data_IF_523750168319
#
_entry.id   IF_523750168319
#
_cell.length_a   1.000
_cell.length_b   1.000
_cell.length_c   1.000
_cell.angle_alpha   90.00
_cell.angle_beta   90.00
_cell.angle_gamma   90.00
#
_symmetry.space_group_name_H-M   'P 1'
#
loop_
_entity.id
_entity.type
_entity.pdbx_description
1 polymer ?
#
# COMPACT_ATOMS: atom_id res chain seq x y z
N UNK A 1 -7.60 21.07 -7.70
CA UNK A 1 -6.94 20.04 -6.59
C UNK A 1 -7.41 18.44 -7.38
N UNK A 2 -6.22 18.02 -7.74
CA UNK A 2 -6.67 16.42 -8.50
C UNK A 2 -7.13 15.77 -7.24
N UNK A 3 -7.30 14.24 -7.83
CA UNK A 3 -7.95 13.43 -6.86
C UNK A 3 -7.17 12.94 -6.77
N UNK A 4 -7.35 11.59 -5.76
CA UNK A 4 -6.06 10.24 -5.99
C UNK A 4 -7.11 9.23 -6.53
N UNK A 5 -6.09 8.42 -7.38
CA UNK A 5 -7.09 7.24 -7.98
C UNK A 5 -6.32 6.08 -7.46
N UNK A 6 -6.28 5.25 -6.54
CA UNK A 6 -5.72 4.05 -5.89
C UNK A 6 -5.86 2.57 -6.83
N UNK A 7 -4.91 2.00 -6.95
CA UNK A 7 -5.60 0.51 -7.87
C UNK A 7 -4.43 -0.48 -7.20
N UNK A 8 -5.24 -1.06 -6.46
CA UNK A 8 -4.43 -1.97 -6.08
C UNK A 8 -5.24 -2.84 -4.89
N UNK A 9 -4.57 -3.82 -4.25
CA UNK A 9 -5.11 -4.79 -3.48
C UNK A 9 -6.15 -4.55 -1.89
N UNK A 10 -6.91 -5.57 -1.83
CA UNK A 10 -7.81 -5.32 -0.54
C UNK A 10 -8.01 -6.83 -0.09
N UNK A 11 -7.05 -6.94 1.28
CA UNK A 11 -6.85 -8.14 2.45
C UNK A 11 -7.02 -8.07 3.33
N UNK A 12 -7.97 -9.59 4.04
CA UNK A 12 -8.50 -9.25 5.74
C UNK A 12 -6.98 -10.05 6.10
N UNK A 13 -6.53 -9.39 6.81
CA UNK A 13 -5.05 -9.74 7.88
C UNK A 13 -5.70 -10.48 9.23
N UNK A 14 -5.45 -12.01 9.07
CA UNK A 14 -5.34 -12.92 9.88
C UNK A 14 -4.26 -13.07 11.09
N UNK A 15 -4.42 -12.71 11.99
CA UNK A 15 -3.42 -12.21 12.89
C UNK A 15 -3.24 -13.41 13.90
N UNK A 16 -2.26 -14.00 14.43
CA UNK A 16 -2.39 -14.98 15.38
C UNK A 16 -0.81 -14.65 16.25
N UNK A 17 -1.34 -14.86 17.68
CA UNK A 17 0.11 -14.21 18.30
C UNK A 17 0.75 -15.54 18.96
N UNK A 18 1.47 -15.75 18.66
CA UNK A 18 2.28 -17.18 19.23
C UNK A 18 3.26 -17.10 20.27
N UNK A 19 3.89 -17.87 20.94
CA UNK A 19 4.70 -17.42 22.14
C UNK A 19 6.24 -17.56 20.94
N UNK A 20 5.98 -18.45 20.21
CA UNK A 20 7.62 -17.99 19.50
C UNK A 20 7.07 -18.84 18.10
N UNK A 21 7.48 -18.20 16.88
CA UNK A 21 7.37 -18.98 15.89
C UNK A 21 7.62 -20.55 15.52
N UNK A 22 6.81 -21.61 15.06
CA UNK A 22 6.65 -22.79 14.99
C UNK A 22 7.53 -23.03 13.51
N UNK A 23 8.87 -23.98 14.29
CA UNK A 23 9.87 -24.49 13.64
C UNK A 23 9.35 -25.62 12.65
N UNK A 24 10.09 -25.80 11.23
CA UNK A 24 8.92 -27.20 10.23
C UNK A 24 8.91 -28.54 10.94
N UNK A 25 7.15 -28.74 10.96
CA UNK A 25 7.18 -30.06 11.88
C UNK A 25 6.18 -29.76 13.25
N UNK A 26 6.56 -28.67 13.84
CA UNK A 26 6.13 -28.55 14.93
C UNK A 26 4.53 -27.68 15.27
N UNK A 27 3.79 -27.92 15.79
CA UNK A 27 2.54 -27.12 16.32
C UNK A 27 2.62 -26.84 17.62
N UNK A 28 2.24 -25.20 17.48
CA UNK A 28 2.46 -24.27 18.13
C UNK A 28 0.47 -23.74 18.86
N UNK A 29 0.39 -23.15 19.72
CA UNK A 29 -1.19 -22.76 20.36
C UNK A 29 -0.97 -21.25 20.45
N UNK A 30 -1.86 -20.54 19.66
CA UNK A 30 -2.06 -19.19 19.83
C UNK A 30 -2.46 -19.00 21.25
N UNK A 31 -1.84 -17.61 21.65
CA UNK A 31 -1.82 -16.95 22.52
C UNK A 31 -3.29 -16.61 23.15
N UNK A 32 -4.47 -15.85 21.64
CA UNK A 32 -5.19 -15.58 22.19
C UNK A 32 -6.15 -15.60 21.01
N UNK A 33 -7.64 -15.41 20.80
CA UNK A 33 -8.30 -15.39 19.91
C UNK A 33 -7.94 -14.81 18.22
N UNK A 34 -8.03 -15.43 17.12
CA UNK A 34 -7.33 -15.03 15.40
C UNK A 34 -8.17 -13.76 15.56
N UNK A 35 -7.06 -13.00 15.65
CA UNK A 35 -7.86 -11.27 15.11
C UNK A 35 -7.62 -11.10 13.39
N UNK A 36 -8.89 -10.47 13.38
CA UNK A 36 -8.72 -9.66 11.64
C UNK A 36 -8.61 -8.61 11.46
N UNK A 37 -8.57 -8.07 10.71
CA UNK A 37 -7.56 -6.57 10.34
C UNK A 37 -8.63 -6.15 8.89
N UNK A 38 -8.59 -5.13 8.64
CA UNK A 38 -8.28 -4.24 7.09
C UNK A 38 -6.58 -4.39 6.87
N UNK A 39 -7.02 -4.81 5.30
CA UNK A 39 -5.20 -4.65 5.08
C UNK A 39 -5.27 -4.81 3.25
N UNK A 40 -4.29 -4.87 2.93
CA UNK A 40 -3.70 -4.74 1.66
C UNK A 40 -3.37 -3.01 1.01
N UNK A 41 -2.61 -3.70 0.59
CA UNK A 41 -1.69 -2.41 0.48
C UNK A 41 -2.29 -0.90 -0.46
N UNK A 42 -2.87 -1.36 -1.61
CA UNK A 42 -3.93 -0.78 -1.72
C UNK A 42 -4.99 -0.06 -1.49
N UNK A 43 -5.78 -1.35 -0.57
CA UNK A 43 -6.97 0.06 0.55
C UNK A 43 -5.49 0.16 2.45
N UNK A 44 -4.76 0.24 2.30
CA UNK A 44 -4.20 1.35 3.49
C UNK A 44 -3.37 2.31 2.25
N UNK A 45 -2.99 2.41 1.48
CA UNK A 45 -2.55 3.75 0.49
C UNK A 45 -4.53 4.68 0.28
N UNK A 46 -5.25 3.42 0.30
CA UNK A 46 -6.67 4.50 -0.10
C UNK A 46 -6.70 5.15 1.24
N UNK A 47 -6.92 4.49 2.06
CA UNK A 47 -7.39 5.14 3.60
C UNK A 47 -6.40 6.75 4.02
N UNK A 48 -4.93 6.35 4.01
CA UNK A 48 -4.30 6.78 4.32
C UNK A 48 -4.26 8.46 3.48
N UNK A 49 -4.40 8.19 2.29
CA UNK A 49 -4.61 9.50 1.00
C UNK A 49 -6.03 10.18 1.52
N UNK A 50 -7.14 9.01 2.08
CA UNK A 50 -8.02 9.66 2.10
C UNK A 50 -8.01 10.60 4.03
N UNK A 51 -7.24 9.98 4.72
CA UNK A 51 -6.72 10.55 6.39
C UNK A 51 -5.75 12.09 5.92
N UNK A 52 -5.25 12.15 4.91
CA UNK A 52 -4.33 12.89 4.29
C UNK A 52 -5.78 14.08 3.71
N UNK A 53 -6.76 14.01 3.73
CA UNK A 53 -7.68 14.96 2.58
C UNK A 53 -7.90 14.82 1.25
N UNK A 54 -7.18 13.64 0.37
CA UNK A 54 -7.39 13.46 -0.45
C UNK A 54 -9.19 12.90 -1.08
N UNK A 55 -9.44 13.44 -2.07
CA UNK A 55 -10.71 12.99 -2.80
C UNK A 55 -9.98 11.60 -3.36
N UNK A 56 -10.81 10.01 -2.71
CA UNK A 56 -10.22 8.92 -3.30
C UNK A 56 -10.81 8.31 -3.55
N UNK A 57 -10.51 7.32 -4.75
CA UNK A 57 -11.41 6.31 -5.45
C UNK A 57 -10.41 5.25 -5.72
N UNK A 58 -11.10 3.77 -5.41
CA UNK A 58 -10.41 2.97 -5.49
C UNK A 58 -10.63 1.96 -5.92
N UNK A 59 -9.55 0.93 -7.25
CA UNK A 59 -9.81 0.19 -7.88
C UNK A 59 -9.17 -0.76 -7.07
N UNK A 60 -9.79 -2.15 -7.05
CA UNK A 60 -9.33 -3.33 -6.93
C UNK A 60 -10.72 -4.35 -7.17
N UNK A 61 -10.27 -5.33 -6.08
CA UNK A 61 -11.42 -6.96 -5.90
C UNK A 61 -11.36 -7.61 -4.26
N UNK A 62 -12.33 -7.41 -4.55
CA UNK A 62 -12.91 -8.20 -3.50
C UNK A 62 -13.37 -9.99 -4.33
N UNK A 63 -13.77 -10.81 -2.92
CA UNK A 63 -14.58 -11.99 -3.24
C UNK A 63 -16.29 -11.90 -2.68
N UNK A 64 -16.51 -12.66 -3.38
CA UNK A 64 -18.83 -12.85 -2.87
C UNK A 64 -18.11 -13.44 -1.69
N UNK A 65 -17.70 -12.88 -0.40
CA UNK A 65 -17.86 -13.35 0.49
C UNK A 65 -17.98 -12.32 1.80
N UNK A 66 -18.31 -12.42 2.95
CA UNK A 66 -18.97 -11.68 4.13
C UNK A 66 -17.86 -10.80 4.60
N UNK A 67 -16.72 -11.13 4.36
CA UNK A 67 -15.35 -10.25 4.30
C UNK A 67 -15.08 -9.17 3.39
N UNK A 68 -15.44 -9.74 2.29
CA UNK A 68 -15.15 -8.44 1.17
C UNK A 68 -16.38 -7.44 1.15
N UNK A 69 -17.49 -7.67 1.51
CA UNK A 69 -18.71 -7.11 2.11
C UNK A 69 -18.55 -6.22 2.77
N UNK A 70 -17.98 -6.64 4.14
CA UNK A 70 -17.98 -5.70 5.43
C UNK A 70 -16.81 -5.00 4.88
N UNK A 71 -15.31 -5.37 3.80
CA UNK A 71 -14.09 -4.55 4.38
C UNK A 71 -14.82 -3.27 2.85
N UNK A 72 -15.66 -3.35 1.90
CA UNK A 72 -16.25 -2.57 1.19
C UNK A 72 -17.03 -1.56 1.66
N UNK A 73 -17.75 -1.84 2.64
CA UNK A 73 -18.96 -0.92 3.39
C UNK A 73 -18.11 -0.21 4.49
N UNK A 74 -17.01 -0.70 4.79
CA UNK A 74 -16.01 0.33 5.61
C UNK A 74 -14.99 1.16 4.37
N UNK A 75 -14.46 0.89 3.63
CA UNK A 75 -13.97 1.88 3.09
C UNK A 75 -15.15 2.94 2.69
N UNK A 76 -16.44 3.10 1.93
CA UNK A 76 -17.64 3.59 2.06
C UNK A 76 -17.93 4.37 3.09
N UNK A 77 -17.48 3.92 4.33
CA UNK A 77 -18.15 4.88 5.66
C UNK A 77 -17.04 5.79 5.85
N UNK A 78 -15.79 5.44 5.13
CA UNK A 78 -14.22 6.78 5.63
C UNK A 78 -14.19 7.81 3.88
N UNK A 79 -15.15 7.71 3.49
CA UNK A 79 -15.80 8.55 2.37
C UNK A 79 -14.96 8.24 1.06
N UNK A 80 -14.23 6.93 1.06
CA UNK A 80 -13.73 6.35 -0.47
C UNK A 80 -14.32 5.81 -1.00
N UNK A 81 -14.75 6.54 -2.33
CA UNK A 81 -15.36 5.88 -3.52
C UNK A 81 -14.92 4.24 -4.06
N UNK A 82 -15.57 3.56 -3.52
CA UNK A 82 -15.47 1.93 -4.10
C UNK A 82 -16.31 1.93 -5.30
N UNK A 83 -16.79 2.53 -5.78
CA UNK A 83 -17.60 1.99 -7.12
C UNK A 83 -17.20 1.07 -8.16
N UNK A 84 -15.51 1.36 -8.05
CA UNK A 84 -14.59 0.54 -9.04
C UNK A 84 -13.96 -0.53 -8.54
N UNK A 85 -14.36 -1.20 -7.12
CA UNK A 85 -14.05 -2.36 -6.49
C UNK A 85 -15.26 -4.02 -7.27
N UNK A 86 -14.69 -4.61 -7.96
CA UNK A 86 -15.21 -5.56 -8.36
C UNK A 86 -15.63 -6.67 -7.06
N UNK A 87 -16.23 -7.85 -7.79
CA UNK A 87 -16.75 -9.02 -7.14
C UNK A 87 -16.29 -10.16 -7.49
N UNK A 88 -15.55 -10.46 -7.13
CA UNK A 88 -14.88 -12.00 -8.09
C UNK A 88 -15.39 -13.05 -7.44
N UNK A 89 -16.54 -14.10 -8.64
CA UNK A 89 -17.62 -14.99 -8.24
C UNK A 89 -16.61 -16.20 -7.75
N UNK A 90 -16.87 -16.57 -7.05
CA UNK A 90 -16.29 -18.21 -6.71
C UNK A 90 -14.67 -17.84 -6.22
N UNK A 91 -14.35 -16.75 -5.71
CA UNK A 91 -12.95 -16.72 -5.35
C UNK A 91 -13.57 -16.24 -3.99
N UNK A 92 -12.41 -15.98 -3.02
CA UNK A 92 -12.27 -15.61 -1.67
C UNK A 92 -11.55 -13.96 -1.97
N UNK A 93 -12.21 -13.46 -1.22
CA UNK A 93 -11.05 -11.96 -0.40
C UNK A 93 -10.02 -12.07 -0.16
N UNK A 94 -9.06 -11.55 -0.98
CA UNK A 94 -7.52 -11.69 -0.23
C UNK A 94 -7.02 -11.10 1.17
N UNK A 95 -6.39 -12.48 1.33
CA UNK A 95 -5.64 -12.48 2.83
C UNK A 95 -4.22 -12.67 3.26
N UNK A 96 -3.99 -12.02 4.41
CA UNK A 96 -2.45 -12.35 4.77
C UNK A 96 -2.90 -12.98 5.94
N UNK A 97 -1.89 -13.99 5.85
CA UNK A 97 -1.99 -14.99 7.06
C UNK A 97 -0.96 -14.83 7.67
N UNK A 98 -0.75 -14.04 9.16
CA UNK A 98 0.48 -13.34 9.81
C UNK A 98 0.21 -14.32 11.70
N UNK A 99 2.16 -14.57 11.93
CA UNK A 99 2.17 -14.66 12.67
C UNK A 99 2.83 -13.80 13.43
N UNK A 100 2.59 -13.87 14.80
CA UNK A 100 3.42 -12.50 15.65
C UNK A 100 3.72 -13.26 16.78
N UNK A 101 5.57 -13.41 16.86
CA UNK A 101 5.98 -14.14 18.11
C UNK A 101 6.23 -13.02 19.13
N UNK A 102 5.56 -13.51 20.76
CA UNK A 102 5.56 -12.41 21.54
C UNK A 102 7.22 -12.38 21.97
N UNK A 103 7.84 -13.34 21.71
CA UNK A 103 9.52 -13.50 22.27
C UNK A 103 10.25 -12.64 21.73
N UNK A 104 9.98 -11.95 20.50
CA UNK A 104 11.39 -11.40 19.89
C UNK A 104 10.47 -10.64 18.68
N UNK A 105 9.13 -10.44 18.96
CA UNK A 105 8.30 -9.43 18.22
C UNK A 105 8.35 -9.87 16.36
N UNK A 106 9.04 -10.60 16.25
CA UNK A 106 8.76 -11.03 14.55
C UNK A 106 8.06 -11.79 14.17
N UNK A 107 7.63 -11.47 12.75
CA UNK A 107 6.61 -11.73 12.15
C UNK A 107 6.47 -12.40 11.31
N UNK A 108 5.81 -13.52 10.62
CA UNK A 108 6.06 -14.55 9.12
C UNK A 108 4.67 -13.80 8.72
N UNK A 109 4.36 -13.74 7.23
CA UNK A 109 3.45 -13.16 6.81
C UNK A 109 3.06 -14.19 5.10
N UNK A 110 2.25 -14.51 5.18
CA UNK A 110 1.84 -15.53 4.34
C UNK A 110 0.77 -14.52 3.37
N UNK A 111 1.13 -14.29 2.06
CA UNK A 111 -0.38 -13.34 1.25
C UNK A 111 -0.88 -14.56 0.28
N UNK A 112 -2.40 -14.58 0.66
CA UNK A 112 -3.73 -15.46 -0.27
C UNK A 112 -4.02 -14.36 -0.88
N UNK A 113 -3.13 -14.27 -2.49
CA UNK A 113 -4.12 -13.01 -3.36
C UNK A 113 -5.73 -13.08 -3.35
N UNK A 114 -6.17 -14.29 -3.63
CA UNK A 114 -7.79 -14.67 -3.55
C UNK A 114 -8.07 -13.46 -5.01
N UNK A 115 -9.31 -13.00 -4.93
CA UNK A 115 -9.91 -11.89 -6.20
C UNK A 115 -8.86 -11.20 -6.09
N UNK A 116 -7.95 -10.10 -5.49
CA UNK A 116 -6.76 -9.22 -5.66
C UNK A 116 -6.50 -10.03 -7.29
N UNK A 117 -5.74 -11.53 -7.54
CA UNK A 117 -5.07 -11.80 -8.36
C UNK A 117 -5.83 -12.27 -9.54
N UNK A 118 -7.33 -11.92 -9.56
CA UNK A 118 -8.69 -11.83 -10.86
C UNK A 118 -9.02 -10.46 -11.00
N UNK A 119 -7.74 -9.26 -10.46
CA UNK A 119 -8.82 -7.56 -10.90
C UNK A 119 -8.30 -7.87 -12.40
N UNK A 120 -9.66 -7.39 -12.99
CA UNK A 120 -9.60 -7.27 -14.80
C UNK A 120 -9.02 -5.90 -14.85
N UNK A 121 -8.46 -5.39 -15.76
CA UNK A 121 -8.38 -4.12 -16.49
C UNK A 121 -9.81 -3.26 -16.79
N UNK A 122 -9.61 -2.04 -15.57
CA UNK A 122 -11.01 -1.28 -15.33
C UNK A 122 -10.31 -0.38 -16.21
N UNK A 123 -11.61 0.67 -16.93
CA UNK A 123 -11.31 2.02 -17.51
C UNK A 123 -11.19 3.24 -16.57
N UNK A 124 -10.02 4.00 -16.52
CA UNK A 124 -10.10 5.08 -15.31
C UNK A 124 -10.39 6.01 -16.22
N UNK A 125 -11.12 6.81 -15.24
CA UNK A 125 -11.32 8.17 -15.89
C UNK A 125 -10.02 8.75 -14.91
N UNK A 126 -9.37 9.22 -15.44
CA UNK A 126 -8.30 9.98 -14.88
C UNK A 126 -8.05 11.45 -15.76
N UNK A 127 -7.73 12.45 -15.28
CA UNK A 127 -7.21 14.06 -15.96
C UNK A 127 -5.94 14.39 -15.53
N UNK A 128 -5.83 14.92 -16.05
CA UNK A 128 -4.89 16.33 -15.89
C UNK A 128 -4.70 16.88 -14.22
N UNK A 129 -3.86 16.72 -13.26
CA UNK A 129 -4.02 17.09 -11.71
C UNK A 129 -4.01 15.77 -11.16
N UNK A 130 -4.93 14.80 -11.91
CA UNK A 130 -4.93 13.51 -10.88
C UNK A 130 -3.79 12.98 -10.40
N UNK A 131 -4.03 12.19 -9.13
CA UNK A 131 -2.79 11.11 -9.28
C UNK A 131 -3.21 9.52 -9.36
N UNK A 132 -2.67 8.38 -10.12
CA UNK A 132 -2.51 7.68 -10.28
C UNK A 132 -1.83 6.93 -8.70
N UNK A 133 -2.39 5.91 -7.88
CA UNK A 133 -1.20 5.36 -7.12
C UNK A 133 -1.49 3.98 -7.17
N UNK A 134 -0.08 3.11 -7.57
CA UNK A 134 -0.47 1.41 -7.96
C UNK A 134 0.30 0.56 -6.56
N UNK A 135 0.42 -0.14 -6.64
CA UNK A 135 1.13 -1.53 -5.99
C UNK A 135 1.19 -2.60 -6.49
N UNK A 136 2.02 -3.80 -6.43
CA UNK A 136 2.47 -4.75 -7.19
C UNK A 136 1.62 -5.88 -6.20
N UNK A 137 0.45 -5.98 -5.73
CA UNK A 137 0.10 -7.08 -4.99
C UNK A 137 -1.55 -7.39 -6.34
N UNK A 138 -1.38 -6.57 -7.20
CA UNK A 138 -2.44 -7.26 -8.37
C UNK A 138 -1.81 -7.51 -9.66
N UNK A 139 -2.80 -7.91 -10.42
CA UNK A 139 -1.96 -8.59 -11.47
C UNK A 139 -1.18 -6.91 -12.20
N UNK A 140 0.12 -7.37 -12.89
CA UNK A 140 0.77 -6.46 -13.21
C UNK A 140 0.70 -5.85 -14.67
N UNK A 141 0.13 -6.85 -15.33
CA UNK A 141 -0.69 -6.70 -16.87
C UNK A 141 -1.69 -5.43 -16.60
N UNK A 142 -2.22 -5.47 -15.53
CA UNK A 142 -3.40 -4.42 -14.70
C UNK A 142 -2.50 -3.02 -14.77
N UNK A 143 -1.66 -2.98 -13.73
CA UNK A 143 -0.82 -2.07 -13.23
C UNK A 143 -0.36 -1.29 -14.72
N UNK A 144 0.43 -2.00 -15.68
CA UNK A 144 1.45 -1.07 -16.53
C UNK A 144 0.16 -0.61 -17.70
N UNK A 145 -1.18 -1.37 -17.86
CA UNK A 145 -2.36 -0.86 -18.58
C UNK A 145 -2.73 0.05 -18.12
N UNK A 146 -3.29 0.48 -16.75
CA UNK A 146 -3.55 1.44 -15.87
C UNK A 146 -2.67 2.77 -15.75
N UNK A 147 -1.42 3.10 -15.65
CA UNK A 147 -0.16 3.79 -15.29
C UNK A 147 0.03 4.63 -16.96
N UNK A 148 0.17 3.42 -18.08
CA UNK A 148 -0.16 4.06 -19.22
C UNK A 148 -0.94 4.66 -19.59
N UNK A 149 -2.21 4.45 -19.29
CA UNK A 149 -3.47 5.43 -19.28
C UNK A 149 -3.78 6.86 -18.66
N UNK A 150 -3.04 6.53 -17.07
CA UNK A 150 -2.78 7.86 -16.82
C UNK A 150 -1.56 8.63 -17.16
N UNK A 151 -0.73 8.52 -17.76
CA UNK A 151 0.18 9.09 -18.17
C UNK A 151 -0.12 9.96 -19.18
N UNK A 152 -0.60 8.68 -19.88
CA UNK A 152 -1.31 9.52 -21.33
C UNK A 152 -2.97 10.57 -21.18
N UNK A 153 -3.08 10.71 -20.17
CA UNK A 153 -4.40 11.40 -19.53
C UNK A 153 -3.70 12.59 -19.00
N UNK A 154 -2.37 13.13 -18.61
CA UNK A 154 -1.73 14.24 -18.20
C UNK A 154 -1.61 13.60 -16.42
N UNK A 155 -2.44 12.50 -15.83
CA UNK A 155 -2.10 12.05 -14.48
C UNK A 155 -0.57 11.84 -14.32
N UNK A 156 -0.34 11.95 -12.97
CA UNK A 156 0.72 11.35 -12.32
C UNK A 156 0.76 10.39 -11.80
N UNK A 157 1.63 9.55 -12.82
CA UNK A 157 1.98 7.80 -12.00
C UNK A 157 2.91 7.72 -10.56
N UNK A 158 2.05 7.50 -9.31
CA UNK A 158 3.12 7.16 -8.25
C UNK A 158 2.57 5.48 -8.14
N UNK A 159 3.84 4.69 -8.15
CA UNK A 159 4.43 3.23 -8.18
C UNK A 159 5.33 3.04 -6.54
N UNK A 160 4.18 2.83 -5.66
CA UNK A 160 5.20 1.77 -4.75
C UNK A 160 5.67 0.33 -5.23
N UNK A 161 6.24 -0.03 -5.56
CA UNK A 161 7.04 -1.13 -5.96
C UNK A 161 6.74 -2.42 -5.08
N UNK A 162 5.91 -2.60 -4.46
CA UNK A 162 5.97 -3.81 -3.19
C UNK A 162 4.58 -4.37 -3.34
N UNK A 163 4.60 -5.91 -2.90
CA UNK A 163 6.19 -6.25 -2.42
C UNK A 163 7.08 -6.41 -4.00
N UNK A 164 8.38 -6.51 -3.68
CA UNK A 164 8.56 -6.27 -5.07
C UNK A 164 8.84 -7.54 -6.34
N UNK A 165 8.32 -6.70 -7.41
CA UNK A 165 8.70 -7.08 -8.53
C UNK A 165 9.04 -6.91 -9.38
N UNK A 166 9.95 -7.54 -10.70
CA UNK A 166 10.76 -6.84 -11.94
C UNK A 166 9.87 -5.83 -11.96
N UNK A 167 9.97 -4.65 -12.37
CA UNK A 167 9.48 -3.66 -13.26
C UNK A 167 9.56 -4.03 -14.89
N UNK A 168 8.35 -3.77 -15.72
CA UNK A 168 8.41 -3.50 -16.64
C UNK A 168 9.03 -2.31 -17.41
N UNK A 169 10.09 -2.06 -18.31
CA UNK A 169 10.74 -0.87 -18.53
C UNK A 169 9.63 0.18 -19.55
N UNK A 170 8.34 -0.04 -19.33
CA UNK A 170 7.01 1.02 -19.85
C UNK A 170 6.22 1.50 -18.64
N UNK A 171 6.36 0.47 -17.71
CA UNK A 171 5.89 0.51 -16.16
C UNK A 171 6.73 1.92 -15.73
N UNK A 172 8.30 1.27 -15.50
CA UNK A 172 9.00 2.53 -14.81
C UNK A 172 9.73 3.95 -15.99
N UNK A 173 9.31 3.89 -16.80
CA UNK A 173 9.42 4.66 -17.81
C UNK A 173 8.16 6.48 -17.35
N UNK A 174 7.11 6.02 -16.89
CA UNK A 174 5.76 6.35 -16.62
C UNK A 174 5.58 6.80 -15.46
N UNK A 175 6.05 5.81 -14.43
CA UNK A 175 5.78 5.92 -13.10
C UNK A 175 6.65 8.07 -12.16
N UNK A 176 6.64 8.51 -11.71
CA UNK A 176 6.81 9.75 -10.96
C UNK A 176 6.35 9.64 -9.95
N UNK A 177 6.94 9.26 -8.73
CA UNK A 177 8.33 8.25 -8.72
C UNK A 177 7.68 7.15 -9.06
N UNK A 178 8.44 5.49 -8.87
CA UNK A 178 9.08 4.61 -8.31
C UNK A 178 9.06 5.17 -6.63
N UNK A 179 8.55 4.22 -6.06
CA UNK A 179 8.85 4.29 -4.52
C UNK A 179 9.02 3.19 -3.88
N UNK A 180 10.25 2.67 -3.81
CA UNK A 180 10.80 1.61 -2.97
C UNK A 180 11.20 1.88 -1.59
N UNK A 181 11.33 0.69 -0.40
CA UNK A 181 12.23 0.82 0.37
C UNK A 181 13.92 0.42 0.25
N UNK A 182 14.94 0.29 1.16
CA UNK A 182 16.25 0.13 0.79
C UNK A 182 16.62 -1.41 0.62
N UNK A 183 15.89 -2.55 0.81
CA UNK A 183 15.87 -3.81 -0.03
C UNK A 183 15.50 -3.77 -1.11
N UNK A 184 14.27 -3.05 -1.51
CA UNK A 184 13.39 -3.17 -2.55
C UNK A 184 14.24 -2.09 -4.31
N UNK A 185 14.96 -1.22 -3.09
CA UNK A 185 15.65 -0.59 -4.13
C UNK A 185 17.35 -0.96 -4.47
N UNK A 186 17.65 -1.99 -4.21
CA UNK A 186 19.06 -3.16 -4.07
C UNK A 186 18.36 -3.65 -5.49
N UNK A 187 16.85 -4.52 -4.91
CA UNK A 187 16.18 -5.75 -5.84
C UNK A 187 15.85 -4.88 -7.45
N UNK A 188 15.62 -3.65 -6.97
CA UNK A 188 15.18 -2.90 -8.24
C UNK A 188 16.95 -3.02 -9.38
N UNK A 189 18.12 -2.22 -8.50
CA UNK A 189 19.26 -1.92 -9.11
C UNK A 189 19.60 -3.05 -9.70
N UNK A 190 19.89 -4.67 -9.28
CA UNK A 190 20.49 -5.97 -9.94
C UNK A 190 19.47 -6.38 -10.90
N UNK A 191 18.13 -5.59 -10.97
CA UNK A 191 17.32 -5.92 -12.41
C UNK A 191 17.49 -5.00 -13.34
N UNK A 192 18.67 -4.26 -13.53
CA UNK A 192 19.04 -2.98 -14.52
C UNK A 192 17.88 -2.02 -15.30
N UNK A 193 17.10 -2.25 -14.03
CA UNK A 193 15.85 -1.41 -14.81
C UNK A 193 15.91 0.05 -14.33
N UNK A 194 16.23 1.37 -14.98
CA UNK A 194 16.34 2.15 -14.65
C UNK A 194 15.01 3.05 -14.60
N UNK A 195 14.60 3.97 -13.36
CA UNK A 195 12.59 4.63 -13.45
C UNK A 195 13.29 5.97 -13.62
N UNK A 196 11.91 6.37 -14.41
CA UNK A 196 12.22 7.93 -14.64
C UNK A 196 12.19 8.52 -13.59
N UNK A 197 11.79 8.14 -11.93
CA UNK A 197 12.10 9.14 -10.91
C UNK A 197 11.91 8.39 -10.45
N UNK A 198 12.57 7.56 -8.92
CA UNK A 198 13.38 7.34 -7.93
C UNK A 198 12.98 7.71 -6.62
N UNK A 199 12.34 7.14 -5.73
CA UNK A 199 11.73 7.54 -4.51
C UNK A 199 12.39 6.32 -3.39
N UNK A 200 13.52 6.53 -2.87
CA UNK A 200 13.63 5.57 -2.11
C UNK A 200 13.48 6.04 -0.36
N UNK A 201 12.89 5.18 0.70
CA UNK A 201 12.57 5.49 1.92
C UNK A 201 13.87 5.06 2.97
N UNK A 202 14.37 5.37 3.73
CA UNK A 202 14.66 4.86 4.68
C UNK A 202 14.30 5.35 5.87
N UNK A 203 12.78 4.56 6.39
CA UNK A 203 12.34 5.26 7.40
C UNK A 203 11.96 6.46 8.19
N UNK A 204 12.36 6.27 9.78
CA UNK A 204 12.57 7.10 10.32
C UNK A 204 13.67 8.14 10.02
N UNK A 205 14.62 7.56 9.35
CA UNK A 205 15.79 8.57 8.63
C UNK A 205 15.56 9.68 7.36
N UNK A 206 14.11 9.58 6.66
CA UNK A 206 13.86 10.21 5.63
C UNK A 206 14.01 9.52 3.98
N UNK A 207 14.26 10.08 2.89
CA UNK A 207 14.28 9.51 1.65
C UNK A 207 15.28 10.14 1.17
N UNK A 208 15.35 9.42 -0.62
CA UNK A 208 16.35 10.06 -1.12
C UNK A 208 15.39 10.52 -2.63
N UNK A 209 14.78 11.15 -3.05
CA UNK A 209 14.25 11.53 -4.24
C UNK A 209 15.23 12.15 -5.59
N UNK A 210 15.36 11.18 -6.54
CA UNK A 210 16.39 11.07 -7.73
C UNK A 210 17.58 11.92 -6.83
N UNK A 211 18.52 11.09 -5.63
CA UNK A 211 19.41 11.56 -5.49
C UNK A 211 19.52 12.67 -4.28
N UNK A 212 18.61 13.55 -4.45
CA UNK A 212 18.75 14.70 -3.30
C UNK A 212 17.37 14.43 -1.87
N UNK A 213 18.34 14.32 -0.96
CA UNK A 213 18.08 13.78 0.43
C UNK A 213 16.78 14.71 0.59
N UNK A 214 15.97 13.80 1.27
CA UNK A 214 15.17 14.87 2.00
C UNK A 214 14.81 13.89 3.70
N UNK A 215 14.64 15.04 4.41
CA UNK A 215 14.59 14.76 6.11
C UNK A 215 13.27 14.04 6.45
N UNK A 216 13.41 12.57 7.21
CA UNK A 216 12.15 11.92 7.67
C UNK A 216 11.66 13.06 9.24
N UNK A 217 10.39 12.00 9.51
CA UNK A 217 9.72 12.34 10.95
C UNK A 217 10.28 11.61 11.90
N UNK A 218 11.77 11.77 12.72
CA UNK A 218 11.78 10.72 13.69
C UNK A 218 11.15 10.57 14.59
N UNK A 219 11.10 9.26 15.33
CA UNK A 219 10.29 8.76 16.13
C UNK A 219 10.89 7.92 16.92
N UNK A 220 10.62 8.56 18.88
CA UNK A 220 11.59 8.48 19.33
C UNK A 220 10.96 6.57 20.08
N UNK A 221 12.42 5.74 20.04
CA UNK A 221 11.69 4.18 20.38
C UNK A 221 10.77 3.88 21.35
N UNK A 222 10.52 4.07 22.43
CA UNK A 222 9.52 4.29 22.97
C UNK A 222 8.46 4.99 22.62
N UNK A 223 8.31 5.39 21.63
CA UNK A 223 6.80 5.86 20.93
C UNK A 223 6.53 4.55 19.94
N UNK A 224 7.39 3.94 19.28
CA UNK A 224 7.20 2.74 18.25
C UNK A 224 6.14 1.77 18.94
N UNK A 225 4.92 1.85 18.09
CA UNK A 225 4.00 0.00 18.59
C UNK A 225 4.19 -0.36 17.46
N UNK A 226 4.26 -0.25 16.10
CA UNK A 226 4.10 -1.17 15.15
C UNK A 226 4.18 -0.63 14.20
N UNK A 227 5.24 -1.15 12.95
CA UNK A 227 5.87 -0.55 11.90
C UNK A 227 4.66 -0.89 10.42
N UNK A 228 3.80 -1.57 10.86
CA UNK A 228 3.00 -1.75 9.62
C UNK A 228 1.88 -1.08 9.73
N UNK A 229 2.09 -0.76 7.91
CA UNK A 229 1.56 -0.14 6.99
C UNK A 229 2.36 1.63 7.39
N UNK A 230 3.11 1.85 7.67
CA UNK A 230 3.75 3.10 7.84
C UNK A 230 4.55 3.75 6.31
N UNK A 231 4.85 2.52 5.47
CA UNK A 231 5.21 2.83 4.21
C UNK A 231 3.85 2.82 3.51
N UNK A 232 2.60 2.34 3.30
CA UNK A 232 1.91 2.51 3.09
C UNK A 232 0.62 4.39 3.49
N UNK A 233 1.24 4.68 4.34
CA UNK A 233 0.76 5.98 4.70
C UNK A 233 1.97 7.08 4.61
N UNK A 234 2.66 6.47 4.17
CA UNK A 234 3.75 7.73 3.67
C UNK A 234 3.75 8.01 2.35
N UNK A 235 3.06 6.25 1.31
CA UNK A 235 2.52 6.23 0.49
C UNK A 235 1.29 7.32 -0.05
N UNK A 236 0.08 7.08 0.63
CA UNK A 236 -0.79 7.42 0.57
C UNK A 236 -0.95 8.82 0.50
N UNK A 237 -0.29 9.43 2.17
CA UNK A 237 -0.23 11.09 1.75
C UNK A 237 0.74 11.34 1.24
N UNK A 238 1.74 11.07 0.52
CA UNK A 238 2.81 11.32 -0.68
C UNK A 238 1.80 11.62 -2.14
N UNK A 239 0.76 10.63 -1.92
CA UNK A 239 -0.11 11.00 -3.48
C UNK A 239 -0.85 12.12 -3.39
N UNK A 240 -1.64 12.26 -2.17
CA UNK A 240 -2.54 13.06 -1.62
C UNK A 240 -1.78 14.73 -1.54
N UNK A 241 -0.64 14.85 -1.31
CA UNK A 241 -0.12 16.13 -1.22
C UNK A 241 0.55 16.36 -3.02
N UNK A 242 0.38 15.78 -3.61
CA UNK A 242 1.12 15.26 -4.84
C UNK A 242 -0.10 15.92 -5.79
N UNK A 243 -1.09 15.41 -5.54
CA UNK A 243 -2.84 15.48 -6.48
C UNK A 243 -3.25 16.85 -5.95
N UNK A 244 -2.65 17.99 -4.80
CA UNK A 244 -3.08 19.43 -3.94
C UNK A 244 -1.75 19.95 -5.06
N UNK A 245 -1.02 19.76 -5.75
CA UNK A 245 -0.19 20.47 -6.85
C UNK A 245 1.40 21.00 -5.84
N UNK A 246 1.53 19.79 -4.50
CA UNK A 246 2.51 20.13 -3.73
C UNK A 246 3.69 19.77 -4.35
N UNK A 247 5.21 20.52 -3.99
CA UNK A 247 6.68 20.34 -4.80
C UNK A 247 7.09 19.41 -3.65
N UNK A 248 8.03 18.43 -4.16
CA UNK A 248 8.71 17.59 -3.73
C UNK A 248 9.14 17.34 -2.48
N UNK A 249 9.47 18.44 -1.76
CA UNK A 249 9.89 18.59 -0.05
C UNK A 249 8.69 19.01 0.20
N UNK A 250 7.86 19.82 0.04
CA UNK A 250 6.41 19.82 0.62
C UNK A 250 5.50 18.24 0.76
N UNK A 251 5.62 17.42 0.01
CA UNK A 251 4.93 16.36 -0.57
C UNK A 251 5.17 15.28 0.06
N UNK A 252 6.92 15.03 0.40
CA UNK A 252 7.97 14.46 1.32
C UNK A 252 7.48 14.52 2.80
N UNK A 253 7.60 15.85 3.52
CA UNK A 253 7.12 16.24 4.26
C UNK A 253 5.73 16.09 4.98
N UNK A 254 4.86 15.55 4.21
CA UNK A 254 3.65 15.74 4.77
C UNK A 254 3.79 13.87 4.72
N UNK A 255 4.15 13.25 4.04
CA UNK A 255 4.31 12.03 3.35
C UNK A 255 5.14 11.07 5.16
N UNK A 256 6.43 11.78 5.33
CA UNK A 256 7.29 11.23 6.15
C UNK A 256 6.17 11.50 7.60
N UNK A 257 5.63 12.21 7.80
CA UNK A 257 4.53 12.91 9.00
C UNK A 257 3.88 12.05 9.04
N UNK A 258 2.53 11.39 7.62
CA UNK A 258 2.00 10.19 8.10
C UNK A 258 2.48 9.26 8.21
N UNK A 259 3.65 8.46 7.92
CA UNK A 259 4.29 7.13 8.47
C UNK A 259 4.50 7.48 9.66
N UNK A 260 5.42 8.46 10.17
CA UNK A 260 5.78 8.89 11.73
C UNK A 260 4.72 8.76 12.61
N UNK A 261 3.13 8.76 11.66
CA UNK A 261 1.95 8.68 12.68
C UNK A 261 1.91 7.38 13.00
N UNK A 262 1.76 6.73 11.73
CA UNK A 262 1.33 4.94 11.59
C UNK A 262 2.08 4.54 12.52
N UNK A 263 3.73 4.61 12.68
CA UNK A 263 4.26 3.67 13.75
C UNK A 263 3.95 3.76 15.30
N UNK A 264 3.41 4.99 15.72
CA UNK A 264 2.67 4.94 17.04
C UNK A 264 1.36 4.29 17.15
N UNK A 265 0.71 3.13 16.35
CA UNK A 265 -0.31 2.69 16.28
C UNK A 265 -0.03 1.28 16.01
N UNK A 266 -1.31 0.18 16.47
CA UNK A 266 -1.42 -0.92 15.49
C UNK A 266 -2.06 -1.28 14.51
N UNK A 267 -1.37 -1.91 13.97
CA UNK A 267 -2.04 -1.63 12.33
C UNK A 267 -2.14 -1.39 11.50
N UNK A 268 -2.32 -1.37 9.81
CA UNK A 268 -1.88 -0.56 9.12
C UNK A 268 -2.85 0.70 8.65
N UNK A 269 -4.22 0.80 9.39
CA UNK A 269 -5.27 1.46 9.73
C UNK A 269 -5.70 1.97 10.94
N UNK A 270 -6.67 3.05 10.93
CA UNK A 270 -6.85 3.38 12.14
C UNK A 270 -8.22 2.52 12.32
N UNK A 271 -8.79 1.89 13.67
CA UNK A 271 -9.62 1.05 13.61
C UNK A 271 -9.61 -0.18 12.71
N UNK A 272 -8.38 -1.06 12.95
CA UNK A 272 -8.71 -1.96 11.75
C UNK A 272 -9.13 -3.04 11.61
N UNK A 273 -9.99 -3.14 12.73
CA UNK A 273 -11.13 -4.49 13.12
C UNK A 273 -11.91 -4.55 11.67
N UNK A 274 -12.46 -6.06 11.14
CA UNK A 274 -13.32 -6.63 10.30
C UNK A 274 -14.31 -7.45 11.08
#
# INVERSE_FOLDING_TARGET
MGRVVVLGSLNVDLVAVVDRQPRPGETVLAQEDLRRYAGGKGANQAVAAAEAGAQVALVGAVGDDDAGRAYVARLRRRGIDVSRVSVVAGQPTGQAWITVSDADAENMIVVVPGANAHLEDVELELADGDVLLAQLEVPMAVVVAAASRAHAAGARVVLNAAPYAALPPDLAAVADPVVVNEHEALLLADSGVVPRSLLVTFGGAGCSWDGEELEGTPVPEDELVDSTGAGDAFCGALAAALADGAGREDAVTAASAAGAAAVRRLGAQLDPQL
#
